data_IF_288230489575
#
_entry.id   IF_288230489575
#
_cell.length_a   1.000
_cell.length_b   1.000
_cell.length_c   1.000
_cell.angle_alpha   90.00
_cell.angle_beta   90.00
_cell.angle_gamma   90.00
#
_symmetry.space_group_name_H-M   'P 1'
#
loop_
_entity.id
_entity.type
_entity.pdbx_description
1 polymer ?
#
# COMPACT_ATOMS: atom_id res chain seq x y z
N UNK A 1 9.54 23.67 -82.67
CA UNK A 1 8.76 22.67 -82.26
C UNK A 1 9.13 21.78 -81.78
N UNK A 2 8.39 21.12 -80.66
CA UNK A 2 8.09 22.06 -78.97
C UNK A 2 8.80 21.46 -77.76
N UNK A 3 8.33 22.50 -76.92
CA UNK A 3 8.23 22.24 -75.25
C UNK A 3 8.43 20.86 -74.47
N UNK A 4 8.92 21.13 -73.30
CA UNK A 4 7.96 21.94 -72.19
C UNK A 4 8.42 22.26 -70.87
N UNK A 5 8.38 23.59 -70.95
CA UNK A 5 8.39 24.51 -69.42
C UNK A 5 7.95 23.41 -68.51
N UNK A 6 8.54 23.55 -67.10
CA UNK A 6 7.49 22.69 -66.26
C UNK A 6 7.82 24.14 -64.64
N UNK A 7 7.58 25.89 -65.79
CA UNK A 7 7.64 26.81 -64.26
C UNK A 7 6.61 25.82 -62.67
N UNK A 8 7.47 25.78 -61.42
CA UNK A 8 7.05 25.92 -60.50
C UNK A 8 5.49 25.02 -60.00
N UNK A 9 5.28 25.00 -58.45
CA UNK A 9 5.24 25.46 -57.68
C UNK A 9 5.78 25.90 -56.36
N UNK A 10 5.60 27.32 -55.66
CA UNK A 10 5.71 27.67 -54.40
C UNK A 10 5.69 26.33 -53.28
N UNK A 11 6.24 25.96 -52.21
CA UNK A 11 5.79 26.06 -50.98
C UNK A 11 7.23 26.14 -49.82
N UNK A 12 6.95 27.45 -49.30
CA UNK A 12 8.01 27.19 -48.16
C UNK A 12 6.88 26.39 -47.26
N UNK A 13 7.55 25.41 -46.42
CA UNK A 13 6.85 24.64 -45.29
C UNK A 13 7.28 25.99 -44.37
N UNK A 14 6.48 26.91 -44.04
CA UNK A 14 6.20 27.07 -42.56
C UNK A 14 5.91 25.72 -41.76
N UNK A 15 6.82 25.06 -41.08
CA UNK A 15 6.38 23.89 -40.61
C UNK A 15 6.39 23.90 -39.67
N UNK A 16 4.97 25.23 -38.77
CA UNK A 16 4.91 25.31 -37.18
C UNK A 16 4.46 24.05 -37.23
N UNK A 17 4.12 23.14 -38.16
CA UNK A 17 3.11 21.55 -37.56
C UNK A 17 3.34 20.21 -37.68
N UNK A 18 4.47 19.97 -38.04
CA UNK A 18 5.64 18.43 -37.56
C UNK A 18 5.58 18.53 -36.22
N UNK A 19 5.05 17.90 -34.93
CA UNK A 19 5.41 17.77 -33.87
C UNK A 19 7.22 17.14 -33.83
N UNK A 20 7.74 18.27 -33.35
CA UNK A 20 8.93 17.85 -33.54
C UNK A 20 9.01 16.97 -32.10
N UNK A 21 9.95 15.74 -33.10
CA UNK A 21 10.01 14.31 -31.90
C UNK A 21 11.00 14.71 -31.06
N UNK A 22 11.02 15.52 -30.03
CA UNK A 22 11.83 15.69 -29.26
C UNK A 22 12.15 14.57 -28.15
N UNK A 23 13.45 13.82 -28.30
CA UNK A 23 13.66 12.74 -27.00
C UNK A 23 12.97 13.01 -25.79
N UNK A 24 12.78 11.99 -25.01
CA UNK A 24 12.02 12.29 -23.09
C UNK A 24 13.32 12.99 -22.89
N UNK A 25 14.60 13.01 -23.06
CA UNK A 25 15.60 13.74 -22.37
C UNK A 25 15.43 14.92 -22.79
N UNK A 26 15.04 15.60 -23.71
CA UNK A 26 14.84 16.85 -24.41
C UNK A 26 13.83 17.68 -24.28
N UNK A 27 12.74 16.43 -23.28
CA UNK A 27 11.38 17.12 -22.94
C UNK A 27 11.72 17.22 -21.54
N UNK A 28 12.11 16.36 -21.00
CA UNK A 28 12.50 16.42 -19.44
C UNK A 28 13.39 17.79 -19.30
N UNK A 29 14.45 18.09 -20.10
CA UNK A 29 15.19 19.36 -19.74
C UNK A 29 14.92 20.60 -20.00
N UNK A 30 14.02 20.61 -21.15
CA UNK A 30 13.15 21.89 -21.45
C UNK A 30 11.93 22.24 -20.64
N UNK A 31 10.93 20.78 -20.51
CA UNK A 31 9.94 21.17 -19.19
C UNK A 31 10.16 20.70 -18.14
N UNK A 32 10.87 20.12 -16.63
CA UNK A 32 11.04 19.62 -16.08
C UNK A 32 12.42 20.31 -15.58
N UNK A 33 13.21 21.15 -16.16
CA UNK A 33 14.59 21.61 -15.77
C UNK A 33 15.64 20.29 -15.11
N UNK A 34 16.52 20.77 -14.69
CA UNK A 34 17.67 20.05 -14.06
C UNK A 34 17.27 20.48 -12.46
N UNK A 35 17.65 18.45 -12.00
CA UNK A 35 17.29 18.00 -10.93
C UNK A 35 17.62 18.81 -9.99
N UNK A 36 17.27 20.06 -9.03
CA UNK A 36 18.00 20.83 -8.14
C UNK A 36 17.92 20.17 -6.79
N UNK A 37 18.77 20.61 -6.31
CA UNK A 37 19.12 19.83 -4.61
C UNK A 37 17.47 20.09 -3.65
N UNK A 38 16.72 21.15 -3.82
CA UNK A 38 15.45 21.03 -3.25
C UNK A 38 14.44 20.52 -3.92
N UNK A 39 14.37 20.04 -5.32
CA UNK A 39 14.16 19.01 -5.50
C UNK A 39 13.97 17.82 -5.21
N UNK A 40 15.52 17.12 -5.38
CA UNK A 40 15.86 16.25 -4.50
C UNK A 40 15.73 15.81 -2.98
N UNK A 41 15.75 16.99 -2.30
CA UNK A 41 15.24 16.73 -0.45
C UNK A 41 13.70 16.45 -0.69
N UNK A 42 12.77 17.32 -1.71
CA UNK A 42 11.20 16.75 -1.99
C UNK A 42 11.23 15.41 -2.14
N UNK A 43 11.76 15.20 -3.18
CA UNK A 43 12.02 13.48 -3.68
C UNK A 43 12.11 12.62 -2.49
N UNK A 44 12.88 12.68 -2.04
CA UNK A 44 13.79 12.12 -0.38
C UNK A 44 12.80 11.80 0.43
N UNK A 45 12.52 12.96 0.86
CA UNK A 45 11.39 13.24 1.86
C UNK A 45 10.01 12.89 1.37
N UNK A 46 9.18 13.11 0.62
CA UNK A 46 8.34 12.18 -0.21
C UNK A 46 8.26 10.62 -0.12
N UNK A 47 9.57 10.15 -0.65
CA UNK A 47 9.82 8.92 -0.62
C UNK A 47 9.87 8.20 0.75
N UNK A 48 10.34 8.86 1.54
CA UNK A 48 10.68 8.46 3.08
C UNK A 48 9.02 8.31 3.87
N UNK A 49 8.25 9.49 3.46
CA UNK A 49 7.20 9.52 4.00
C UNK A 49 6.26 7.94 3.41
N UNK A 50 6.42 8.22 2.30
CA UNK A 50 5.77 6.56 1.51
C UNK A 50 6.11 5.37 2.05
N UNK A 51 7.24 5.48 2.60
CA UNK A 51 8.07 4.37 2.77
C UNK A 51 7.59 4.04 4.45
N UNK A 52 7.45 5.00 4.72
CA UNK A 52 7.05 4.85 6.56
C UNK A 52 5.64 4.56 7.03
N UNK A 53 4.79 4.60 5.68
CA UNK A 53 3.45 4.40 5.80
C UNK A 53 3.59 2.91 5.11
N UNK A 54 4.23 2.52 4.47
CA UNK A 54 4.48 1.47 3.80
C UNK A 54 4.85 0.01 5.04
N UNK A 55 5.94 0.84 5.95
CA UNK A 55 6.33 -0.28 7.08
C UNK A 55 5.08 -0.43 8.15
N UNK A 56 4.58 0.87 8.19
CA UNK A 56 3.30 0.99 9.53
C UNK A 56 2.32 -0.05 9.12
N UNK A 57 1.52 0.17 7.64
CA UNK A 57 0.66 -0.71 7.06
C UNK A 57 1.20 -2.60 7.11
N UNK A 58 2.35 -2.51 7.19
CA UNK A 58 2.45 -4.16 7.04
C UNK A 58 3.02 -4.67 8.47
N UNK A 59 3.48 -3.69 9.56
CA UNK A 59 3.15 -4.10 10.69
C UNK A 59 1.89 -4.10 11.43
N UNK A 60 0.80 -2.77 11.30
CA UNK A 60 -0.62 -3.27 11.23
C UNK A 60 -1.10 -4.86 11.00
N UNK A 61 -1.04 -5.00 9.59
CA UNK A 61 -1.05 -6.46 8.84
C UNK A 61 -0.95 -7.59 9.80
N UNK A 62 0.47 -7.16 10.23
CA UNK A 62 0.85 -9.12 10.70
C UNK A 62 0.63 -8.80 12.23
N UNK A 63 0.86 -7.85 13.09
CA UNK A 63 1.17 -7.38 14.70
C UNK A 63 -0.46 -8.02 14.87
N UNK A 64 -1.52 -7.25 13.99
CA UNK A 64 -2.82 -7.70 14.04
C UNK A 64 -3.74 -8.88 13.88
N UNK A 65 -3.07 -9.90 13.41
CA UNK A 65 -3.51 -11.26 12.66
C UNK A 65 -3.93 -11.97 13.62
N UNK A 66 -5.15 -12.79 14.04
CA UNK A 66 -5.76 -13.72 14.80
C UNK A 66 -4.45 -14.80 14.69
N UNK A 67 -3.89 -15.41 15.67
CA UNK A 67 -3.57 -16.63 16.04
C UNK A 67 -3.90 -17.62 16.00
N UNK A 68 -3.00 -18.50 15.18
CA UNK A 68 -3.94 -19.89 15.61
C UNK A 68 -4.28 -20.35 16.75
N UNK A 69 -5.31 -21.35 17.64
CA UNK A 69 -5.65 -21.46 18.58
C UNK A 69 -5.64 -22.87 19.23
N UNK A 70 -5.22 -23.57 20.22
CA UNK A 70 -5.39 -24.56 20.19
C UNK A 70 -6.27 -25.31 21.47
N UNK A 71 -6.89 -26.23 21.41
CA UNK A 71 -7.67 -26.61 22.71
C UNK A 71 -6.36 -27.25 23.99
N UNK A 72 -6.29 -26.87 25.11
CA UNK A 72 -5.50 -26.84 26.04
C UNK A 72 -5.85 -29.10 26.30
N UNK A 73 -4.95 -29.78 26.70
CA UNK A 73 -4.74 -31.35 26.53
C UNK A 73 -4.93 -31.50 28.16
N UNK A 74 -5.69 -32.26 28.55
CA UNK A 74 -6.00 -32.90 30.12
C UNK A 74 -7.21 -32.15 30.58
N UNK A 75 -8.08 -31.50 29.76
CA UNK A 75 -9.56 -30.68 30.72
C UNK A 75 -10.49 -31.59 29.92
N UNK A 76 -10.93 -32.67 30.54
CA UNK A 76 -11.76 -33.73 30.14
C UNK A 76 -13.22 -33.03 30.64
N UNK A 77 -13.88 -32.59 29.68
CA UNK A 77 -14.76 -31.91 29.64
C UNK A 77 -15.12 -29.94 29.77
N UNK A 78 -13.73 -29.68 28.86
CA UNK A 78 -13.46 -28.00 28.80
C UNK A 78 -14.59 -27.27 28.83
N UNK A 79 -15.39 -27.90 27.81
CA UNK A 79 -16.01 -26.68 26.88
C UNK A 79 -15.07 -26.56 25.88
N UNK A 80 -14.06 -26.93 25.57
CA UNK A 80 -13.57 -26.42 24.29
C UNK A 80 -13.42 -27.60 22.90
N UNK A 81 -13.96 -27.21 22.31
CA UNK A 81 -14.60 -28.07 20.90
C UNK A 81 -13.67 -28.04 19.82
N UNK A 82 -12.16 -28.73 19.77
CA UNK A 82 -11.50 -28.36 19.01
C UNK A 82 -11.92 -28.56 17.01
N UNK A 83 -13.65 -28.50 17.22
CA UNK A 83 -14.19 -28.74 16.09
C UNK A 83 -14.81 -27.07 15.88
N UNK A 84 -14.56 -26.60 16.75
CA UNK A 84 -15.19 -24.98 16.39
C UNK A 84 -14.69 -24.22 15.92
N UNK A 85 -15.33 -23.55 14.94
CA UNK A 85 -14.41 -22.56 14.11
C UNK A 85 -13.52 -21.19 14.50
N UNK A 86 -14.09 -20.88 15.78
CA UNK A 86 -14.21 -19.66 16.76
C UNK A 86 -13.56 -19.37 17.73
N UNK A 87 -12.74 -19.13 18.60
CA UNK A 87 -12.30 -18.87 20.14
C UNK A 87 -13.55 -18.28 20.99
N UNK A 88 -14.83 -17.34 20.40
CA UNK A 88 -15.37 -17.02 20.83
C UNK A 88 -17.00 -17.80 21.61
N UNK A 89 -17.01 -18.89 21.37
CA UNK A 89 -18.21 -20.45 21.75
C UNK A 89 -17.53 -20.65 22.84
N UNK A 90 -15.74 -20.68 23.47
CA UNK A 90 -15.46 -21.60 23.76
C UNK A 90 -15.01 -21.58 25.15
N UNK A 91 -15.25 -22.29 26.22
CA UNK A 91 -15.45 -21.58 27.66
C UNK A 91 -13.94 -20.92 27.61
N UNK A 92 -13.61 -19.68 29.02
CA UNK A 92 -12.43 -18.68 28.91
C UNK A 92 -11.46 -19.63 29.67
N UNK A 93 -9.93 -20.14 29.22
CA UNK A 93 -9.04 -20.66 29.59
C UNK A 93 -8.97 -22.18 29.39
N UNK A 94 -10.17 -23.11 28.58
CA UNK A 94 -10.04 -24.32 27.79
C UNK A 94 -9.20 -24.32 26.55
N UNK A 95 -8.68 -23.22 26.11
CA UNK A 95 -7.89 -22.79 25.23
C UNK A 95 -7.16 -22.29 25.31
N UNK A 96 -5.68 -22.32 24.27
CA UNK A 96 -4.95 -21.31 23.95
C UNK A 96 -4.11 -21.19 22.33
N UNK A 97 -3.78 -19.77 22.74
CA UNK A 97 -3.08 -19.14 21.42
C UNK A 97 -1.98 -20.40 21.27
N UNK A 98 -1.54 -20.15 19.73
CA UNK A 98 -0.22 -21.11 19.59
C UNK A 98 0.42 -19.98 19.32
N UNK A 99 1.90 -20.26 20.14
CA UNK A 99 2.55 -19.05 20.03
C UNK A 99 2.61 -18.12 20.79
N UNK A 100 1.95 -18.43 21.82
CA UNK A 100 1.15 -17.49 23.27
C UNK A 100 0.72 -16.22 23.53
N UNK A 101 0.58 -15.64 24.48
CA UNK A 101 0.02 -14.42 24.21
C UNK A 101 0.38 -13.16 23.04
N UNK A 102 2.14 -13.22 23.25
CA UNK A 102 2.72 -12.66 22.84
C UNK A 102 2.69 -12.59 21.32
N UNK A 103 2.27 -13.28 20.77
CA UNK A 103 2.51 -14.02 18.97
C UNK A 103 1.34 -13.09 17.94
N UNK A 104 0.53 -12.25 18.43
CA UNK A 104 -0.37 -10.78 18.09
C UNK A 104 -0.56 -10.08 18.95
N UNK A 105 -0.78 -8.74 18.47
CA UNK A 105 -1.42 -7.45 19.34
C UNK A 105 -2.69 -7.42 19.89
N UNK A 106 -3.12 -8.63 18.89
CA UNK A 106 -4.60 -9.31 19.02
C UNK A 106 -4.93 -10.15 20.28
N UNK A 107 -4.02 -11.03 20.35
CA UNK A 107 -3.72 -12.17 21.42
C UNK A 107 -3.45 -11.92 22.71
N UNK A 108 -2.55 -10.08 22.70
CA UNK A 108 -2.17 -9.62 23.81
C UNK A 108 -2.96 -8.99 24.49
N UNK A 109 -3.74 -8.25 23.37
CA UNK A 109 -4.48 -6.83 24.12
C UNK A 109 -6.17 -7.29 24.28
N UNK A 110 -6.28 -8.73 23.69
CA UNK A 110 -7.71 -9.40 23.44
C UNK A 110 -8.88 -8.49 22.87
N UNK A 111 -8.31 -8.33 21.32
CA UNK A 111 -8.96 -7.97 20.74
C UNK A 111 -9.66 -8.40 19.26
N UNK A 112 -10.19 -9.54 20.19
CA UNK A 112 -10.64 -10.91 18.81
C UNK A 112 -12.19 -10.58 19.34
N UNK A 113 -13.26 -11.89 18.77
CA UNK A 113 -14.89 -11.74 18.78
C UNK A 113 -15.62 -10.67 18.60
N UNK A 114 -16.06 -9.86 19.94
CA UNK A 114 -16.82 -8.58 20.12
C UNK A 114 -16.10 -7.68 20.10
N UNK A 115 -14.55 -7.71 19.98
CA UNK A 115 -13.75 -6.74 19.90
C UNK A 115 -12.54 -6.28 18.82
N UNK A 116 -12.95 -7.32 17.76
CA UNK A 116 -12.22 -7.60 16.80
C UNK A 116 -12.61 -6.24 15.12
N UNK A 117 -13.60 -5.28 15.88
CA UNK A 117 -13.61 -3.63 15.33
C UNK A 117 -13.05 -3.08 15.36
N UNK A 118 -12.76 -2.92 16.66
CA UNK A 118 -11.52 -1.82 16.97
C UNK A 118 -10.31 -2.10 16.01
N UNK A 119 -9.14 -3.42 15.87
CA UNK A 119 -8.54 -3.19 14.99
C UNK A 119 -9.11 -2.36 14.18
N UNK A 120 -9.88 -3.12 12.96
CA UNK A 120 -10.43 -2.25 12.03
C UNK A 120 -10.37 -0.62 12.07
N UNK A 121 -11.20 -0.20 13.07
CA UNK A 121 -11.64 1.10 13.44
C UNK A 121 -10.25 1.76 13.17
N UNK A 122 -9.19 1.63 14.02
CA UNK A 122 -7.84 2.44 14.39
C UNK A 122 -7.16 2.07 12.88
N UNK A 123 -7.12 0.76 12.29
CA UNK A 123 -6.86 0.85 10.92
C UNK A 123 -7.48 1.90 9.67
N UNK A 124 -8.64 2.11 9.93
CA UNK A 124 -9.63 2.75 9.34
C UNK A 124 -9.12 4.46 9.40
N UNK A 125 -8.94 4.73 10.71
CA UNK A 125 -8.65 6.40 11.09
C UNK A 125 -7.04 6.21 10.13
N UNK A 126 -6.62 5.57 10.56
CA UNK A 126 -4.32 5.51 10.29
C UNK A 126 -4.66 6.06 8.21
N UNK A 127 -5.57 5.25 7.84
CA UNK A 127 -5.54 5.77 6.41
C UNK A 127 -6.62 6.65 5.79
N UNK A 128 -7.41 7.03 7.15
CA UNK A 128 -8.35 8.62 6.55
C UNK A 128 -7.10 9.62 7.06
N UNK A 129 -6.18 9.36 8.36
CA UNK A 129 -4.66 10.56 8.36
C UNK A 129 -4.27 9.97 7.16
N UNK A 130 -3.83 9.36 6.55
CA UNK A 130 -2.67 9.23 5.24
C UNK A 130 -3.27 9.91 3.94
N UNK A 131 -4.88 10.11 4.14
CA UNK A 131 -5.10 10.71 2.87
C UNK A 131 -5.51 12.52 3.20
N UNK A 132 -5.33 12.70 4.20
CA UNK A 132 -5.79 13.91 4.52
C UNK A 132 -4.43 14.75 4.61
N UNK A 133 -2.90 14.39 4.84
CA UNK A 133 -1.62 14.70 4.44
C UNK A 133 -0.95 14.76 5.78
#
# INVERSE_FOLDING_TARGET
MPTTEFQSPLLSPDDDSIPKKQCIDEMLQNYCGEFGRWQLKHFVLTSLAWALEAFHTMIMIFADREPEWRCRDGVSGSGCDSAAKSVCELEPGSWEWVGGIGSSTVAEWGLFCGDKFKVGLVQAMFFAGCMIG
#
